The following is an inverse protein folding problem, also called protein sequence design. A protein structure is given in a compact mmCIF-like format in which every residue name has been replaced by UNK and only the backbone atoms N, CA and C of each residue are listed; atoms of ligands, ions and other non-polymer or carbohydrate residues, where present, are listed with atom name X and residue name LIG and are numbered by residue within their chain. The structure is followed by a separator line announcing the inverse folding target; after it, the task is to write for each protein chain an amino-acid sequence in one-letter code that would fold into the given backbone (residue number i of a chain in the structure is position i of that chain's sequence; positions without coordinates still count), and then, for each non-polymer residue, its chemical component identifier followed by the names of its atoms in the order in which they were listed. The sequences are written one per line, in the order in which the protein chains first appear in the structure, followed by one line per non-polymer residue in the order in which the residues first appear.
data_IF_314499136045
#
_entry.id   IF_314499136045
#
_cell.length_a   1.000
_cell.length_b   1.000
_cell.length_c   1.000
_cell.angle_alpha   90.00
_cell.angle_beta   90.00
_cell.angle_gamma   90.00
#
_symmetry.space_group_name_H-M   'P 1'
#
loop_
_entity.id
_entity.type
_entity.pdbx_description
1 polymer ?
#
# COMPACT_ATOMS: atom_id res chain seq x y z
N UNK A 1 -2.59 -27.02 20.52
CA UNK A 1 -2.46 -26.69 19.47
C UNK A 1 -2.52 -27.84 17.92
N UNK A 2 -2.68 -28.91 17.65
CA UNK A 2 -3.18 -29.93 16.58
C UNK A 2 -4.30 -29.96 16.98
N UNK A 3 -5.20 -29.37 18.16
CA UNK A 3 -6.59 -29.44 17.95
C UNK A 3 -8.03 -28.11 17.72
N UNK A 4 -6.54 -27.30 17.78
CA UNK A 4 -7.48 -25.91 16.94
C UNK A 4 -7.10 -25.59 15.46
N UNK A 5 -5.82 -26.24 14.92
CA UNK A 5 -5.89 -25.88 13.55
C UNK A 5 -6.88 -27.13 12.76
N UNK A 6 -6.65 -28.31 13.35
CA UNK A 6 -8.06 -29.48 12.76
C UNK A 6 -9.77 -28.67 12.45
N UNK A 7 -10.05 -27.75 13.80
CA UNK A 7 -11.58 -27.41 13.67
C UNK A 7 -11.30 -25.85 12.63
N UNK A 8 -10.32 -25.38 12.77
CA UNK A 8 -10.25 -24.01 11.51
C UNK A 8 -10.64 -24.73 10.37
N UNK A 9 -9.97 -25.97 9.69
CA UNK A 9 -10.10 -26.38 8.56
C UNK A 9 -11.39 -26.83 7.76
N UNK A 10 -12.02 -26.81 9.01
CA UNK A 10 -14.05 -27.68 8.96
C UNK A 10 -14.80 -26.47 8.81
N UNK A 11 -14.06 -25.38 9.26
CA UNK A 11 -15.29 -24.29 9.04
C UNK A 11 -14.77 -23.49 7.77
N UNK A 12 -13.87 -23.47 7.04
CA UNK A 12 -13.28 -22.99 5.75
C UNK A 12 -14.27 -23.12 4.60
N UNK A 13 -14.47 -24.61 4.54
CA UNK A 13 -15.37 -25.03 3.42
C UNK A 13 -17.00 -24.78 2.88
N UNK A 14 -17.45 -24.17 3.87
CA UNK A 14 -18.54 -24.17 3.61
C UNK A 14 -19.33 -22.11 3.62
N UNK A 15 -18.16 -21.62 2.66
CA UNK A 15 -18.51 -20.47 2.46
C UNK A 15 -17.67 -19.98 1.01
N UNK A 16 -18.31 -20.81 0.02
CA UNK A 16 -18.04 -20.95 -1.47
C UNK A 16 -19.48 -20.81 -2.02
N UNK A 17 -19.89 -19.65 -2.14
CA UNK A 17 -21.07 -19.23 -2.93
C UNK A 17 -21.52 -17.76 -3.23
N UNK A 18 -21.15 -16.71 -4.54
CA UNK A 18 -22.05 -15.85 -4.95
C UNK A 18 -22.14 -14.52 -4.31
N UNK A 19 -21.79 -13.89 -4.69
CA UNK A 19 -22.36 -12.59 -4.60
C UNK A 19 -21.39 -11.34 -5.70
N UNK A 20 -21.57 -11.22 -6.70
CA UNK A 20 -21.16 -10.24 -7.88
C UNK A 20 -21.95 -9.07 -7.27
N UNK A 21 -21.26 -7.60 -6.93
CA UNK A 21 -21.35 -6.58 -7.01
C UNK A 21 -20.15 -5.94 -7.14
N UNK A 22 -20.72 -4.96 -8.43
CA UNK A 22 -19.88 -3.89 -9.01
C UNK A 22 -19.22 -3.19 -8.02
N UNK A 23 -17.90 -3.23 -7.86
CA UNK A 23 -17.13 -2.22 -6.73
C UNK A 23 -16.33 -1.36 -7.29
N UNK A 24 -16.31 -0.08 -7.74
CA UNK A 24 -15.14 0.52 -8.03
C UNK A 24 -14.05 0.85 -6.95
N UNK A 25 -12.82 -0.19 -7.12
CA UNK A 25 -11.72 -0.33 -6.27
C UNK A 25 -10.96 0.83 -6.46
N UNK A 26 -10.88 1.94 -4.96
CA UNK A 26 -9.89 3.06 -5.05
C UNK A 26 -8.12 2.20 -4.79
N UNK A 27 -8.54 0.51 -4.53
CA UNK A 27 -6.95 0.11 -4.19
C UNK A 27 -6.02 0.70 -4.95
N UNK A 28 -5.27 1.70 -5.39
CA UNK A 28 -4.09 2.24 -5.70
C UNK A 28 -3.89 3.09 -4.57
N UNK A 29 -3.24 3.40 -3.12
CA UNK A 29 -2.98 3.70 -2.24
C UNK A 29 -2.33 3.23 -1.35
N UNK A 30 -0.89 2.37 -1.67
CA UNK A 30 0.17 2.15 -0.83
C UNK A 30 1.09 3.74 -0.73
N UNK A 31 0.32 4.74 0.45
CA UNK A 31 1.26 6.14 0.42
C UNK A 31 1.76 5.28 1.98
N UNK A 32 3.37 5.21 2.13
CA UNK A 32 4.01 4.64 3.36
C UNK A 32 3.40 5.83 4.06
N UNK A 33 3.53 6.24 5.15
CA UNK A 33 3.68 6.75 6.37
C UNK A 33 4.39 6.65 7.40
N UNK A 34 5.51 7.15 7.28
CA UNK A 34 6.35 7.40 7.91
C UNK A 34 6.48 8.46 8.70
N UNK A 35 6.53 8.87 9.70
CA UNK A 35 6.21 9.70 10.42
C UNK A 35 7.69 10.56 10.89
N UNK A 36 8.42 11.75 10.12
CA UNK A 36 9.18 12.17 10.45
C UNK A 36 9.71 13.46 10.88
N UNK A 37 9.09 13.93 11.98
CA UNK A 37 9.60 15.22 11.83
C UNK A 37 11.04 15.76 12.06
N UNK A 38 11.81 16.60 11.02
CA UNK A 38 12.84 17.31 11.32
C UNK A 38 12.99 18.33 10.30
N UNK A 39 13.91 19.78 11.02
CA UNK A 39 13.86 20.49 10.50
C UNK A 39 14.59 20.82 9.12
N UNK A 40 14.23 21.93 8.46
CA UNK A 40 14.44 22.12 7.15
C UNK A 40 15.67 23.14 7.59
N UNK A 41 16.95 22.70 6.93
CA UNK A 41 17.52 23.29 5.70
C UNK A 41 18.81 22.81 5.07
N UNK A 42 19.28 21.35 5.44
CA UNK A 42 20.57 21.07 5.25
C UNK A 42 20.51 19.40 4.52
N UNK A 43 19.32 18.78 4.65
CA UNK A 43 18.95 17.28 3.93
C UNK A 43 18.99 17.90 2.48
N UNK A 44 18.60 18.75 1.93
CA UNK A 44 17.85 18.60 0.34
C UNK A 44 19.01 18.38 -0.23
N UNK A 45 20.63 18.35 0.12
CA UNK A 45 21.18 17.63 -0.82
C UNK A 45 21.42 16.07 -1.74
N UNK A 46 21.70 15.56 -0.01
CA UNK A 46 21.95 14.40 0.09
C UNK A 46 20.59 13.07 -0.73
N UNK A 47 19.27 13.76 -0.38
CA UNK A 47 18.46 13.20 -1.14
C UNK A 47 18.47 13.51 -2.74
N UNK A 48 18.61 14.13 -3.46
CA UNK A 48 18.87 14.40 -4.43
C UNK A 48 20.07 13.68 -5.16
N UNK A 49 21.56 13.71 -5.11
CA UNK A 49 22.38 12.98 -5.01
C UNK A 49 22.18 11.17 -5.63
N UNK A 50 21.37 10.66 -4.06
CA UNK A 50 20.90 9.42 -3.87
C UNK A 50 20.22 8.68 -4.94
N UNK A 51 19.11 9.69 -5.33
CA UNK A 51 17.95 9.39 -6.28
C UNK A 51 18.57 9.43 -7.60
N UNK A 52 19.60 10.28 -8.23
CA UNK A 52 20.51 10.64 -9.38
C UNK A 52 21.22 9.11 -9.42
N UNK A 53 21.92 8.48 -8.63
CA UNK A 53 22.65 7.85 -8.52
C UNK A 53 22.06 6.53 -8.62
N UNK A 54 20.77 6.32 -7.97
CA UNK A 54 19.68 4.85 -8.18
C UNK A 54 19.20 5.10 -10.03
N UNK A 55 19.34 5.88 -10.40
CA UNK A 55 18.59 6.10 -11.77
C UNK A 55 19.90 5.74 -12.54
N UNK A 56 20.62 6.57 -12.49
CA UNK A 56 22.46 6.06 -13.08
C UNK A 56 22.85 4.48 -12.96
N UNK A 57 22.95 4.24 -12.26
CA UNK A 57 23.46 2.88 -11.96
C UNK A 57 22.66 1.37 -11.78
N UNK A 58 21.28 1.66 -11.60
CA UNK A 58 20.38 0.60 -11.37
C UNK A 58 18.96 0.81 -12.12
N UNK A 59 19.28 1.87 -13.21
CA UNK A 59 17.89 2.13 -14.25
C UNK A 59 16.49 1.73 -13.32
N UNK A 60 16.37 2.79 -12.20
CA UNK A 60 15.31 3.14 -11.10
C UNK A 60 14.40 3.98 -12.10
N UNK A 61 13.23 4.19 -12.37
CA UNK A 61 12.42 5.41 -12.48
C UNK A 61 12.42 6.33 -11.04
N UNK A 62 12.89 8.06 -11.87
CA UNK A 62 12.97 8.88 -11.17
C UNK A 62 11.85 8.70 -9.69
N UNK A 63 10.48 8.46 -10.19
CA UNK A 63 9.74 8.04 -8.96
C UNK A 63 10.72 7.18 -7.80
N UNK A 64 10.16 6.19 -8.30
CA UNK A 64 10.93 5.19 -7.26
C UNK A 64 12.53 5.52 -6.53
N UNK A 65 13.06 5.79 -7.26
CA UNK A 65 14.81 6.61 -6.85
C UNK A 65 14.24 7.74 -5.66
N UNK A 66 13.34 8.45 -5.85
CA UNK A 66 13.04 9.43 -4.45
C UNK A 66 12.53 8.88 -3.98
N UNK A 67 10.78 7.68 -3.94
CA UNK A 67 10.69 7.01 -2.94
C UNK A 67 11.87 6.20 -2.27
N UNK A 68 12.85 5.82 -2.58
CA UNK A 68 13.74 4.68 -1.99
C UNK A 68 14.78 6.25 -0.91
N UNK A 69 15.08 7.02 -1.68
CA UNK A 69 15.79 8.33 -1.22
C UNK A 69 15.61 8.58 0.53
N UNK A 70 14.08 8.63 -0.18
CA UNK A 70 13.41 8.81 1.40
C UNK A 70 13.58 8.03 2.55
N UNK A 71 14.35 6.80 2.48
CA UNK A 71 14.76 6.04 3.59
C UNK A 71 16.22 5.51 3.69
N UNK A 72 17.33 5.99 2.63
CA UNK A 72 18.41 6.13 2.78
C UNK A 72 19.05 7.13 2.30
N UNK A 73 20.09 7.72 2.68
CA UNK A 73 20.46 9.22 2.28
C UNK A 73 22.01 8.63 2.26
N UNK A 74 22.73 9.01 1.38
CA UNK A 74 24.37 8.76 1.20
C UNK A 74 24.97 10.33 0.20
N UNK A 75 25.61 10.86 0.77
CA UNK A 75 26.95 12.14 -0.01
C UNK A 75 27.84 11.39 -0.98
N UNK A 76 28.48 9.96 -0.86
CA UNK A 76 29.09 9.56 -1.55
C UNK A 76 28.57 8.29 -2.54
N UNK A 77 29.30 7.99 -3.39
CA UNK A 77 28.81 6.21 -4.10
C UNK A 77 30.12 5.12 -3.81
N UNK A 78 30.72 5.65 -2.55
CA UNK A 78 32.04 4.86 -2.07
C UNK A 78 30.90 3.61 -1.91
N UNK A 79 30.20 3.29 -0.91
CA UNK A 79 29.82 2.47 0.01
C UNK A 79 28.58 1.98 -1.12
N UNK A 80 28.01 2.79 -1.77
CA UNK A 80 26.82 1.99 -2.14
C UNK A 80 27.88 1.73 -3.53
N UNK A 81 28.80 1.97 -4.67
CA UNK A 81 29.02 1.08 -5.33
C UNK A 81 30.23 -0.20 -4.88
N UNK A 82 30.66 -0.08 -3.68
CA UNK A 82 31.37 -1.16 -3.29
C UNK A 82 30.41 -2.62 -3.23
N UNK A 83 29.19 -1.74 -3.02
CA UNK A 83 27.82 -3.09 -2.38
C UNK A 83 27.57 -3.53 -3.58
N UNK A 84 27.29 -2.51 -4.63
CA UNK A 84 26.79 -3.09 -5.58
C UNK A 84 27.93 -4.35 -6.15
N UNK A 85 28.97 -4.16 -6.63
CA UNK A 85 30.40 -4.90 -7.16
C UNK A 85 30.65 -5.63 -6.51
N UNK A 86 30.39 -5.98 -4.77
CA UNK A 86 30.43 -7.46 -4.15
C UNK A 86 29.08 -8.29 -4.93
N UNK A 87 27.84 -7.28 -4.91
CA UNK A 87 26.82 -8.41 -4.91
C UNK A 87 26.34 -8.56 -6.71
N UNK A 88 27.44 -8.02 -7.39
CA UNK A 88 27.55 -8.53 -8.76
C UNK A 88 28.83 -9.93 -8.47
N UNK A 89 30.00 -9.83 -7.66
CA UNK A 89 30.91 -10.78 -7.44
C UNK A 89 29.83 -12.23 -7.12
N UNK A 90 29.10 -12.07 -6.70
CA UNK A 90 28.36 -12.87 -5.89
C UNK A 90 27.56 -13.68 -6.98
N UNK A 91 27.42 -13.42 -8.30
CA UNK A 91 26.13 -13.73 -9.28
C UNK A 91 24.61 -12.75 -9.14
N UNK A 92 24.55 -12.18 -8.70
CA UNK A 92 23.06 -10.95 -8.37
C UNK A 92 23.64 -10.44 -9.66
N UNK A 93 22.38 -10.51 -10.64
CA UNK A 93 21.89 -9.46 -11.55
C UNK A 93 21.46 -8.17 -11.29
N UNK A 94 21.31 -6.93 -11.97
CA UNK A 94 20.64 -5.63 -11.89
C UNK A 94 19.17 -6.10 -11.29
N UNK A 95 18.85 -6.77 -11.94
CA UNK A 95 17.42 -7.05 -11.34
C UNK A 95 17.10 -7.53 -10.25
N UNK A 96 17.77 -8.51 -9.37
CA UNK A 96 18.03 -8.96 -7.88
C UNK A 96 18.27 -7.87 -7.32
N UNK A 97 19.49 -7.39 -7.52
CA UNK A 97 20.02 -5.77 -6.88
C UNK A 97 18.84 -4.95 -6.82
N UNK A 98 18.21 -4.55 -8.11
CA UNK A 98 17.09 -3.61 -7.75
C UNK A 98 16.14 -4.04 -6.76
N UNK A 99 15.49 -5.77 -6.58
CA UNK A 99 14.67 -5.90 -5.87
C UNK A 99 14.90 -5.95 -4.15
N UNK A 100 16.34 -6.09 -3.98
CA UNK A 100 17.08 -5.99 -3.42
C UNK A 100 16.91 -4.60 -2.36
N UNK A 101 17.66 -3.81 -3.13
CA UNK A 101 17.90 -2.37 -2.57
C UNK A 101 15.95 -1.63 -2.36
N UNK A 102 15.40 -2.15 -3.16
CA UNK A 102 13.97 -1.71 -3.01
C UNK A 102 13.05 -2.17 -1.81
N UNK A 103 13.43 -3.11 -1.44
CA UNK A 103 13.15 -4.21 -0.23
C UNK A 103 14.02 -3.16 1.14
N UNK A 104 14.92 -3.06 0.95
CA UNK A 104 16.25 -2.95 1.93
C UNK A 104 17.13 -1.81 1.63
N UNK A 105 16.72 -0.56 1.05
CA UNK A 105 17.75 0.06 1.09
C UNK A 105 18.98 0.81 1.66
N UNK A 106 18.76 0.92 2.94
CA UNK A 106 19.87 1.00 4.00
C UNK A 106 21.30 -0.35 4.02
N UNK A 107 21.15 -1.29 2.93
CA UNK A 107 21.89 -2.28 2.17
C UNK A 107 23.17 -0.96 1.22
N UNK A 108 22.72 0.06 1.21
CA UNK A 108 24.15 0.36 0.76
C UNK A 108 24.63 1.18 1.39
N UNK A 109 24.61 1.87 2.55
CA UNK A 109 25.25 2.38 3.57
C UNK A 109 26.15 1.70 4.29
N UNK A 110 26.22 0.29 4.47
CA UNK A 110 27.25 -0.57 5.16
C UNK A 110 28.43 -0.64 4.23
N UNK A 111 29.34 -0.84 5.16
CA UNK A 111 30.73 -1.41 4.09
C UNK A 111 31.02 -2.84 3.55
N UNK A 112 30.93 -3.00 2.52
CA UNK A 112 30.75 -4.22 1.77
C UNK A 112 31.92 -5.28 2.38
N UNK A 113 32.84 -5.04 2.69
CA UNK A 113 33.95 -5.93 2.87
C UNK A 113 33.92 -6.65 4.24
N UNK A 114 33.22 -5.53 4.95
CA UNK A 114 33.48 -5.74 6.77
C UNK A 114 31.63 -6.03 7.03
N UNK A 115 30.89 -5.74 6.43
CA UNK A 115 29.42 -5.86 7.31
C UNK A 115 28.32 -7.10 6.17
N UNK A 116 28.83 -7.01 5.49
CA UNK A 116 28.40 -7.69 4.19
C UNK A 116 28.88 -9.10 3.34
N UNK A 117 30.28 -9.15 3.16
CA UNK A 117 30.54 -10.03 2.25
C UNK A 117 31.10 -11.61 3.48
N UNK A 118 31.20 -10.64 4.76
CA UNK A 118 31.17 -12.35 6.01
C UNK A 118 30.35 -13.25 5.82
N UNK A 119 29.37 -12.45 6.01
CA UNK A 119 27.79 -13.08 5.62
C UNK A 119 27.67 -14.03 4.44
N UNK A 120 27.90 -13.13 3.05
CA UNK A 120 27.57 -14.13 1.57
C UNK A 120 28.73 -15.30 1.85
N UNK A 121 30.13 -14.83 2.46
CA UNK A 121 30.89 -16.34 2.78
C UNK A 121 30.07 -17.51 3.06
N UNK A 122 29.87 -16.73 4.47
CA UNK A 122 29.40 -18.19 5.22
C UNK A 122 28.00 -18.82 4.84
N UNK A 123 27.30 -18.08 4.06
CA UNK A 123 25.60 -18.76 3.41
C UNK A 123 26.40 -19.12 2.07
N UNK A 124 27.27 -19.03 1.38
CA UNK A 124 27.87 -20.18 0.66
C UNK A 124 28.98 -21.33 1.16
N UNK A 125 29.78 -21.27 2.18
CA UNK A 125 30.47 -22.22 2.84
C UNK A 125 29.76 -23.05 3.63
N UNK A 126 28.27 -22.88 3.64
CA UNK A 126 27.00 -23.49 4.00
C UNK A 126 26.64 -24.43 3.11
N UNK A 127 26.94 -24.25 2.20
CA UNK A 127 26.09 -24.80 0.91
C UNK A 127 25.23 -24.42 -0.02
N UNK A 128 25.02 -23.17 0.00
CA UNK A 128 23.79 -22.37 -0.69
C UNK A 128 24.71 -21.96 -2.16
N UNK A 129 23.77 -23.00 -3.44
CA UNK A 129 24.34 -22.40 -4.22
C UNK A 129 24.32 -21.06 -5.28
N UNK A 130 24.79 -20.49 -5.89
CA UNK A 130 24.53 -18.70 -6.58
C UNK A 130 23.68 -18.62 -6.91
N UNK A 131 22.51 -19.44 -7.15
CA UNK A 131 21.13 -19.43 -8.00
C UNK A 131 20.18 -19.08 -6.47
N UNK A 132 20.01 -20.37 -5.80
CA UNK A 132 19.58 -20.19 -4.52
C UNK A 132 19.59 -18.84 -3.86
N UNK A 133 20.62 -18.33 -3.42
CA UNK A 133 21.02 -17.51 -2.70
C UNK A 133 21.03 -16.08 -3.13
N UNK A 134 21.10 -15.74 -4.67
CA UNK A 134 20.30 -14.91 -5.04
C UNK A 134 18.76 -14.81 -5.05
N UNK A 135 18.16 -15.88 -5.86
CA UNK A 135 16.63 -16.01 -5.58
C UNK A 135 16.24 -15.46 -4.14
N UNK A 136 16.99 -15.78 -2.69
CA UNK A 136 16.38 -15.98 -1.38
C UNK A 136 16.63 -14.34 -1.02
N UNK A 137 17.92 -13.69 -1.38
CA UNK A 137 18.26 -12.42 -0.68
C UNK A 137 17.54 -11.52 -1.26
N UNK A 138 16.89 -11.77 -2.72
CA UNK A 138 16.08 -10.99 -3.99
C UNK A 138 14.87 -10.97 -3.01
N UNK A 139 14.13 -12.12 -2.64
CA UNK A 139 12.52 -11.66 -1.93
C UNK A 139 13.07 -11.61 -0.47
N UNK A 140 14.06 -11.68 0.14
CA UNK A 140 14.42 -11.32 1.88
C UNK A 140 15.63 -10.84 2.14
N UNK A 141 15.80 -9.71 1.51
CA UNK A 141 17.17 -8.69 2.26
C UNK A 141 17.56 -9.04 3.41
N UNK A 142 16.79 -8.44 3.83
CA UNK A 142 16.64 -8.12 5.59
C UNK A 142 17.29 -9.20 6.50
N UNK A 143 17.09 -10.34 6.10
CA UNK A 143 18.02 -11.43 6.67
C UNK A 143 19.65 -11.10 7.21
N UNK A 144 20.18 -10.36 5.72
CA UNK A 144 21.73 -10.25 6.23
C UNK A 144 21.71 -8.84 7.16
N UNK A 145 20.48 -8.71 8.43
CA UNK A 145 20.65 -8.01 8.89
C UNK A 145 21.07 -8.93 10.50
N UNK A 146 21.08 -10.03 10.54
CA UNK A 146 21.15 -10.83 11.53
C UNK A 146 22.54 -11.01 12.12
N UNK A 147 22.50 -10.47 13.30
CA UNK A 147 24.31 -10.77 13.64
C UNK A 147 25.31 -12.00 13.61
N UNK A 148 24.04 -12.89 14.15
CA UNK A 148 24.49 -14.51 14.56
C UNK A 148 24.16 -14.98 13.68
N UNK A 149 25.88 -16.07 13.55
CA UNK A 149 25.43 -16.64 11.83
C UNK A 149 24.75 -17.82 12.10
N UNK A 150 25.05 -18.49 13.38
CA UNK A 150 24.00 -19.54 13.84
C UNK A 150 22.55 -19.49 13.89
N UNK A 151 22.57 -17.79 13.92
CA UNK A 151 20.87 -17.50 13.66
C UNK A 151 20.64 -17.40 12.44
N UNK A 152 21.11 -15.98 11.37
CA UNK A 152 21.17 -16.47 10.19
C UNK A 152 21.23 -17.77 9.33
N UNK A 153 21.73 -18.43 9.64
CA UNK A 153 21.78 -19.91 9.44
C UNK A 153 20.52 -21.10 9.50
N UNK A 154 19.83 -20.68 10.59
CA UNK A 154 18.28 -21.10 10.82
C UNK A 154 17.34 -20.08 9.97
N UNK A 155 17.32 -18.95 9.57
CA UNK A 155 16.53 -18.39 9.20
C UNK A 155 16.16 -18.70 7.67
N UNK A 156 17.33 -18.63 7.30
CA UNK A 156 18.12 -18.89 6.04
C UNK A 156 17.22 -19.99 5.56
N UNK A 157 17.40 -21.47 6.33
CA UNK A 157 17.13 -22.39 6.19
C UNK A 157 15.34 -22.54 5.94
N UNK A 158 14.79 -21.73 6.84
CA UNK A 158 13.75 -21.44 6.93
C UNK A 158 12.82 -21.11 5.36
N UNK A 159 13.52 -19.85 5.26
CA UNK A 159 13.40 -19.01 4.30
C UNK A 159 13.09 -20.25 2.66
N UNK A 160 14.56 -20.85 2.41
CA UNK A 160 14.80 -21.53 1.24
C UNK A 160 13.44 -22.44 1.54
N UNK A 161 13.29 -23.59 2.60
CA UNK A 161 12.22 -24.17 2.70
C UNK A 161 11.04 -23.94 2.08
N UNK A 162 10.68 -22.43 2.62
CA UNK A 162 9.23 -21.71 2.23
C UNK A 162 9.24 -21.72 0.56
N UNK A 163 10.50 -21.29 -0.33
CA UNK A 163 10.73 -21.32 -1.18
C UNK A 163 10.29 -22.52 -2.32
N UNK A 164 11.12 -23.56 -2.02
CA UNK A 164 11.07 -24.61 -2.45
C UNK A 164 9.48 -25.04 -2.19
N UNK A 165 9.09 -24.93 -1.21
CA UNK A 165 7.71 -25.62 -0.88
C UNK A 165 6.75 -24.88 -2.07
N UNK A 166 6.69 -23.34 -2.32
CA UNK A 166 5.88 -22.99 -3.14
C UNK A 166 6.01 -22.94 -4.78
N UNK A 167 7.41 -23.87 -5.25
CA UNK A 167 7.90 -24.19 -6.34
C UNK A 167 7.16 -25.98 -7.00
N UNK A 168 6.84 -26.39 -6.08
CA UNK A 168 6.62 -27.99 -5.93
C UNK A 168 5.06 -28.28 -6.40
N UNK A 169 4.29 -26.90 -6.22
CA UNK A 169 2.80 -27.50 -6.65
C UNK A 169 2.03 -28.40 -6.08
N UNK A 170 2.51 -29.39 -5.25
CA UNK A 170 2.11 -30.35 -4.67
C UNK A 170 1.56 -30.09 -3.19
N UNK A 171 0.17 -29.97 -2.82
CA UNK A 171 -0.39 -30.30 -1.68
C UNK A 171 -0.54 -31.22 -0.89
N UNK A 172 0.95 -31.79 -1.19
CA UNK A 172 1.62 -32.80 -0.55
C UNK A 172 2.46 -32.33 0.68
N UNK A 173 3.16 -31.52 1.11
CA UNK A 173 3.62 -30.83 1.87
C UNK A 173 2.93 -30.27 3.07
N UNK A 174 1.46 -30.95 3.39
CA UNK A 174 0.72 -30.61 4.33
C UNK A 174 0.85 -31.47 5.65
N UNK A 175 1.70 -32.45 5.50
CA UNK A 175 1.49 -33.19 6.71
C UNK A 175 3.16 -33.29 7.13
N UNK A 176 3.55 -33.37 8.23
CA UNK A 176 5.15 -33.67 8.63
C UNK A 176 6.30 -32.76 8.70
N UNK A 177 6.27 -31.83 8.70
CA UNK A 177 7.66 -31.09 9.33
C UNK A 177 7.46 -31.05 10.66
N UNK A 178 8.57 -31.61 11.44
CA UNK A 178 8.93 -31.27 12.54
C UNK A 178 8.48 -29.75 13.13
N UNK A 179 8.11 -29.44 14.34
CA UNK A 179 8.30 -28.33 15.00
C UNK A 179 9.20 -27.37 14.56
N UNK A 180 9.81 -26.49 14.16
CA UNK A 180 11.18 -25.47 14.12
C UNK A 180 11.56 -25.81 15.49
N UNK A 181 12.45 -26.50 15.62
CA UNK A 181 13.28 -26.12 17.22
C UNK A 181 14.04 -24.79 16.58
N UNK A 182 13.90 -23.78 17.23
CA UNK A 182 14.23 -22.52 17.22
C UNK A 182 13.54 -21.22 17.32
N UNK A 183 13.70 -19.77 17.23
CA UNK A 183 13.22 -18.95 17.69
C UNK A 183 12.00 -18.66 17.72
N UNK A 184 11.12 -17.96 18.94
CA UNK A 184 9.75 -18.14 18.98
C UNK A 184 9.11 -17.51 17.66
N UNK A 185 9.96 -16.67 16.38
CA UNK A 185 9.01 -15.99 15.32
C UNK A 185 9.23 -17.23 14.85
N UNK A 186 10.09 -17.84 14.00
CA UNK A 186 10.15 -19.24 13.18
C UNK A 186 8.79 -20.10 13.45
N UNK A 187 8.84 -20.41 14.69
CA UNK A 187 7.83 -21.39 15.07
C UNK A 187 6.11 -20.41 14.71
N UNK A 188 6.36 -19.04 15.06
CA UNK A 188 4.70 -19.01 15.10
C UNK A 188 5.15 -18.73 13.50
N UNK A 189 5.48 -18.09 12.55
CA UNK A 189 5.48 -17.87 11.32
C UNK A 189 5.07 -19.31 10.81
N UNK A 190 5.61 -20.43 11.23
CA UNK A 190 5.88 -21.89 10.85
C UNK A 190 4.02 -21.98 10.57
N UNK A 191 3.40 -21.87 11.92
CA UNK A 191 2.16 -21.61 12.42
C UNK A 191 0.69 -20.87 11.34
N UNK A 192 1.61 -20.16 10.80
CA UNK A 192 1.26 -18.78 10.00
C UNK A 192 0.94 -19.55 8.14
N UNK A 193 1.88 -20.22 8.47
CA UNK A 193 1.62 -21.05 6.82
C UNK A 193 1.00 -22.04 6.91
N UNK A 194 0.45 -22.66 8.01
CA UNK A 194 -0.22 -23.88 7.96
C UNK A 194 -2.02 -23.03 8.02
N UNK A 195 -1.69 -21.98 8.34
CA UNK A 195 -3.57 -21.12 8.34
C UNK A 195 -3.44 -20.51 6.98
N UNK A 196 -2.74 -21.22 5.52
CA UNK A 196 -2.58 -20.59 4.37
C UNK A 196 -2.26 -19.75 3.72
N UNK A 197 -1.25 -18.27 4.73
CA UNK A 197 -0.89 -17.38 4.55
C UNK A 197 0.20 -17.41 3.43
N UNK A 198 -0.17 -16.37 2.40
CA UNK A 198 1.28 -15.94 1.33
C UNK A 198 2.06 -16.30 2.04
N UNK A 199 3.37 -15.91 0.75
CA UNK A 199 4.64 -15.92 1.15
C UNK A 199 4.85 -14.95 1.17
N UNK A 200 3.98 -14.07 0.50
CA UNK A 200 4.48 -12.39 0.30
C UNK A 200 3.93 -11.46 1.60
N UNK A 201 3.62 -12.37 2.24
CA UNK A 201 2.38 -11.80 3.93
C UNK A 201 3.52 -12.35 4.56
N UNK A 202 3.98 -13.65 4.62
CA UNK A 202 4.26 -14.14 5.33
C UNK A 202 6.12 -13.93 5.97
N UNK A 203 6.91 -14.16 4.72
CA UNK A 203 8.28 -13.62 4.87
C UNK A 203 8.42 -11.99 5.28
N UNK A 204 8.13 -10.97 4.92
CA UNK A 204 8.40 -9.85 6.28
C UNK A 204 8.01 -9.96 7.47
N UNK A 205 7.26 -10.63 7.88
CA UNK A 205 6.91 -10.92 9.19
C UNK A 205 8.18 -11.35 9.71
N UNK A 206 8.79 -12.44 9.12
CA UNK A 206 9.91 -13.34 9.93
C UNK A 206 10.85 -12.49 10.29
N UNK A 207 11.39 -11.72 9.29
CA UNK A 207 12.65 -10.35 9.48
C UNK A 207 12.59 -8.82 9.63
N UNK A 208 10.65 -8.49 10.03
CA UNK A 208 10.23 -7.54 10.69
C UNK A 208 10.92 -7.52 12.02
N UNK A 209 10.93 -5.99 12.80
CA UNK A 209 11.21 -5.94 14.08
C UNK A 209 9.70 -5.96 14.49
N UNK A 210 8.98 -5.67 13.61
CA UNK A 210 7.65 -6.01 14.47
C UNK A 210 7.30 -6.86 15.20
N UNK A 211 7.19 -7.07 16.65
CA UNK A 211 7.17 -7.97 17.44
C UNK A 211 5.73 -8.77 17.67
N UNK A 212 5.04 -8.63 16.42
CA UNK A 212 3.54 -9.37 16.22
C UNK A 212 3.86 -10.66 16.03
N UNK A 213 5.13 -11.30 15.59
CA UNK A 213 4.96 -12.97 16.07
C UNK A 213 6.49 -13.53 16.94
N UNK A 214 6.66 -12.31 17.83
CA UNK A 214 7.53 -12.58 18.88
C UNK A 214 6.73 -13.80 20.07
N UNK A 215 7.37 -13.98 20.92
CA UNK A 215 6.93 -14.85 22.19
C UNK A 215 5.99 -16.09 21.36
N UNK A 216 5.67 -16.64 22.90
CA UNK A 216 4.37 -18.16 22.66
C UNK A 216 3.20 -17.56 22.75
N UNK A 217 2.99 -17.45 24.30
CA UNK A 217 1.48 -17.16 24.69
C UNK A 217 0.66 -16.10 24.47
N UNK A 218 1.02 -14.55 23.81
CA UNK A 218 0.74 -13.43 23.45
C UNK A 218 0.20 -13.44 22.01
N UNK A 219 1.39 -14.58 21.18
CA UNK A 219 1.07 -14.64 19.73
C UNK A 219 0.31 -15.16 19.46
N UNK A 220 -0.15 -16.70 20.45
CA UNK A 220 -1.39 -17.96 20.42
C UNK A 220 -2.58 -16.95 20.58
N UNK A 221 -2.56 -16.27 21.64
CA UNK A 221 -3.99 -15.12 22.27
C UNK A 221 -3.99 -14.14 21.21
N UNK A 222 -3.48 -13.35 20.65
CA UNK A 222 -3.75 -12.88 19.65
C UNK A 222 -4.02 -13.25 18.21
N UNK A 223 -3.38 -14.52 17.94
CA UNK A 223 -4.02 -15.33 16.44
C UNK A 223 -5.22 -16.03 16.90
N UNK A 224 -5.78 -16.45 18.35
CA UNK A 224 -7.11 -16.80 18.42
C UNK A 224 -8.24 -15.61 18.24
N UNK A 225 -7.98 -14.62 18.74
CA UNK A 225 -8.66 -13.87 18.93
C UNK A 225 -9.04 -13.20 17.43
N UNK A 226 -7.95 -12.72 16.51
CA UNK A 226 -8.22 -12.71 15.30
C UNK A 226 -9.15 -13.58 14.07
N UNK A 227 -8.61 -14.80 14.60
CA UNK A 227 -9.07 -16.01 13.96
C UNK A 227 -11.01 -15.76 14.28
N UNK A 228 -11.53 -15.71 15.39
CA UNK A 228 -12.49 -15.99 15.80
C UNK A 228 -13.31 -14.72 15.45
N UNK A 229 -12.44 -13.82 15.81
CA UNK A 229 -13.48 -12.64 14.77
C UNK A 229 -13.45 -12.90 12.75
N UNK A 230 -13.25 -14.14 12.47
CA UNK A 230 -13.51 -13.84 11.56
C UNK A 230 -12.95 -13.48 10.48
N UNK A 231 -10.82 -13.26 10.48
CA UNK A 231 -9.97 -12.63 9.40
C UNK A 231 -10.06 -13.71 8.78
N UNK A 232 -9.91 -13.50 7.07
CA UNK A 232 -9.13 -14.55 6.27
C UNK A 232 -7.72 -14.37 6.23
N UNK A 233 -6.79 -15.21 7.36
CA UNK A 233 -5.13 -15.57 7.37
C UNK A 233 -4.73 -15.37 5.81
N UNK A 234 -5.06 -15.01 5.04
CA UNK A 234 -4.47 -15.07 3.63
C UNK A 234 -4.04 -13.50 3.01
N UNK A 235 -5.24 -12.86 3.88
CA UNK A 235 -5.11 -11.42 3.90
C UNK A 235 -4.48 -10.17 4.03
N UNK A 236 -3.70 -9.40 3.66
CA UNK A 236 -3.21 -8.08 4.36
C UNK A 236 -3.86 -7.57 5.76
N UNK A 237 -5.46 -7.97 5.95
CA UNK A 237 -5.68 -7.47 6.77
C UNK A 237 -5.58 -8.36 7.95
N UNK A 238 -5.62 -9.41 7.75
CA UNK A 238 -5.53 -10.63 9.03
C UNK A 238 -4.07 -10.26 9.45
N UNK A 239 -3.12 -9.82 8.93
CA UNK A 239 -1.94 -9.44 9.24
C UNK A 239 -2.21 -7.95 9.97
N UNK A 240 -2.52 -6.39 9.66
CA UNK A 240 -2.64 -5.82 10.09
C UNK A 240 -3.38 -5.78 11.64
N UNK A 241 -4.67 -7.01 11.82
CA UNK A 241 -5.60 -7.19 12.73
C UNK A 241 -4.06 -7.69 14.32
N UNK A 242 -3.64 -8.66 13.38
CA UNK A 242 -2.72 -9.40 14.52
C UNK A 242 -1.69 -8.70 14.95
N UNK A 243 -1.03 -7.67 13.91
CA UNK A 243 -0.21 -6.60 14.59
C UNK A 243 -0.94 -5.72 15.67
N UNK A 244 -1.93 -5.18 15.40
CA UNK A 244 -2.45 -4.86 16.39
C UNK A 244 -3.20 -4.99 17.79
N UNK A 245 -3.82 -6.15 17.50
CA UNK A 245 -4.17 -6.91 18.77
C UNK A 245 -3.21 -7.87 19.31
N UNK A 246 -1.59 -7.79 18.49
CA UNK A 246 -0.45 -8.25 19.72
C UNK A 246 0.54 -7.31 19.96
N UNK A 247 0.08 -5.88 19.83
CA UNK A 247 0.91 -4.47 20.39
C UNK A 247 0.17 -4.20 22.01
N UNK A 248 -1.17 -4.06 21.56
CA UNK A 248 -1.99 -3.49 22.58
C UNK A 248 -2.23 -4.54 23.50
N UNK A 249 -2.44 -4.15 25.05
CA UNK A 249 -3.26 -4.74 26.17
C UNK A 249 -4.96 -4.65 25.77
N UNK A 250 -5.95 -5.58 25.81
CA UNK A 250 -7.01 -5.31 26.10
C UNK A 250 -7.86 -4.30 27.00
N UNK A 251 -7.59 -3.86 28.42
CA UNK A 251 -7.27 -2.60 28.76
C UNK A 251 -7.15 -1.11 27.29
N UNK A 252 -6.28 -1.62 26.78
CA UNK A 252 -5.83 -0.07 25.78
C UNK A 252 -6.84 -0.35 25.09
N UNK A 253 -7.08 -1.72 24.31
CA UNK A 253 -7.86 -1.46 23.24
C UNK A 253 -9.38 -1.22 23.63
N UNK A 254 -9.90 -1.72 24.87
CA UNK A 254 -10.85 -0.66 25.23
C UNK A 254 -10.83 0.34 25.50
N UNK A 255 -10.37 0.96 26.07
CA UNK A 255 -10.12 2.48 26.12
C UNK A 255 -10.36 3.07 24.81
N UNK A 256 -9.86 2.46 23.65
CA UNK A 256 -9.90 2.94 22.55
C UNK A 256 -11.61 2.84 21.58
N UNK A 257 -12.00 1.62 22.18
CA UNK A 257 -13.01 1.46 21.58
C UNK A 257 -14.02 2.72 22.46
N UNK A 258 -13.53 3.00 23.84
CA UNK A 258 -14.14 3.62 24.36
C UNK A 258 -14.35 5.35 23.87
N UNK A 259 -12.91 5.95 23.41
CA UNK A 259 -12.90 6.90 22.30
C UNK A 259 -14.32 7.38 21.44
N UNK A 260 -13.79 6.15 20.77
CA UNK A 260 -15.06 6.01 19.60
C UNK A 260 -16.84 5.89 19.81
N UNK A 261 -16.95 5.41 21.30
CA UNK A 261 -18.01 5.41 21.72
C UNK A 261 -18.59 7.01 22.08
N UNK A 262 -17.70 7.67 22.99
CA UNK A 262 -17.81 8.82 23.13
C UNK A 262 -18.03 9.66 22.04
N UNK A 263 -18.14 9.52 20.61
CA UNK A 263 -18.13 10.09 19.80
C UNK A 263 -19.24 10.27 19.07
N UNK A 264 -20.28 8.59 19.66
CA UNK A 264 -21.56 8.35 19.49
C UNK A 264 -21.33 7.02 18.61
N UNK A 265 -20.11 6.21 17.92
CA UNK A 265 -20.35 5.07 17.25
C UNK A 265 -20.30 4.05 18.41
N UNK A 266 -21.66 2.64 18.02
CA UNK A 266 -21.59 1.87 19.18
C UNK A 266 -20.54 0.86 19.04
N UNK A 267 -20.24 -0.05 20.42
CA UNK A 267 -19.22 -0.56 20.08
C UNK A 267 -19.27 -1.55 19.00
N UNK A 268 -20.07 -2.18 18.79
CA UNK A 268 -19.85 -3.23 17.49
C UNK A 268 -20.06 -2.51 16.00
N UNK A 269 -20.32 -0.81 16.08
CA UNK A 269 -19.60 -0.38 14.59
C UNK A 269 -18.25 -0.16 14.71
N UNK A 270 -17.61 0.01 15.70
CA UNK A 270 -16.28 -0.08 15.99
C UNK A 270 -15.80 -1.40 15.40
N UNK A 271 -15.90 -2.31 15.90
CA UNK A 271 -15.53 -3.75 15.17
C UNK A 271 -16.19 -4.01 14.39
N UNK A 272 -17.36 -3.89 13.22
CA UNK A 272 -17.20 -4.03 12.01
C UNK A 272 -16.45 -2.77 11.49
N UNK A 273 -16.22 -1.50 11.63
CA UNK A 273 -14.97 -1.08 10.97
C UNK A 273 -13.41 -1.38 10.94
N UNK A 274 -13.36 -2.27 12.20
CA UNK A 274 -12.30 -3.06 12.43
C UNK A 274 -11.75 -4.26 11.29
N UNK A 275 -12.82 -4.86 11.19
CA UNK A 275 -13.13 -6.15 10.08
C UNK A 275 -12.88 -5.79 8.85
N UNK A 276 -13.49 -4.36 8.48
CA UNK A 276 -13.03 -3.39 7.19
C UNK A 276 -11.74 -3.05 6.76
N UNK A 277 -11.24 -2.17 7.98
CA UNK A 277 -9.95 -1.48 8.33
C UNK A 277 -9.25 -1.68 9.25
N UNK A 278 -8.49 -3.09 9.88
CA UNK A 278 -7.62 -2.86 11.31
C UNK A 278 -7.13 -1.60 11.69
N UNK A 279 -6.59 -0.90 10.55
CA UNK A 279 -5.44 -0.30 11.12
C UNK A 279 -5.91 1.47 11.89
N UNK A 280 -7.23 1.56 11.64
CA UNK A 280 -7.71 2.74 12.27
C UNK A 280 -7.81 2.78 13.94
N UNK A 281 -7.83 1.72 13.91
CA UNK A 281 -7.44 1.54 15.84
C UNK A 281 -5.97 1.44 16.17
N UNK A 282 -5.21 2.06 15.29
CA UNK A 282 -3.69 2.52 16.15
C UNK A 282 -3.60 3.71 16.11
N UNK A 283 -4.85 4.44 15.80
CA UNK A 283 -4.46 5.96 15.76
C UNK A 283 -4.60 6.60 16.94
N UNK A 284 -4.25 7.26 17.72
CA UNK A 284 -3.96 8.37 18.93
C UNK A 284 -5.07 8.89 18.97
N UNK A 285 -6.21 8.97 20.43
CA UNK A 285 -7.19 10.03 20.67
C UNK A 285 -7.49 11.16 19.97
N UNK A 286 -5.95 12.09 19.97
CA UNK A 286 -5.86 13.26 19.72
C UNK A 286 -6.18 13.19 17.94
N UNK A 287 -5.70 12.30 17.49
CA UNK A 287 -6.19 12.28 15.97
C UNK A 287 -7.18 12.05 15.68
N UNK A 288 -7.72 11.31 16.46
CA UNK A 288 -9.38 10.43 16.21
C UNK A 288 -10.05 11.75 16.17
N UNK A 289 -9.99 12.89 17.41
CA UNK A 289 -10.80 14.03 17.90
C UNK A 289 -10.82 14.97 16.88
N UNK A 290 -9.08 15.47 16.28
CA UNK A 290 -8.84 16.43 15.33
C UNK A 290 -10.24 15.87 14.55
N UNK A 291 -9.87 14.62 13.16
CA UNK A 291 -10.33 14.04 12.08
C UNK A 291 -12.26 14.66 12.17
N UNK A 292 -12.83 14.18 13.33
CA UNK A 292 -14.21 14.06 13.68
C UNK A 292 -14.16 16.29 13.56
N UNK A 293 -13.72 16.77 15.02
CA UNK A 293 -14.00 18.48 14.32
C UNK A 293 -13.70 18.97 13.34
N UNK A 294 -12.52 18.37 12.62
CA UNK A 294 -12.84 18.91 10.69
C UNK A 294 -14.23 18.77 10.35
N UNK A 295 -14.32 17.42 10.04
CA UNK A 295 -15.51 17.03 9.25
C UNK A 295 -16.87 18.22 9.81
N UNK A 296 -16.66 18.54 11.32
CA UNK A 296 -17.83 19.35 12.19
C UNK A 296 -17.69 20.81 11.47
N UNK A 297 -16.49 21.67 11.27
CA UNK A 297 -15.98 22.72 10.62
C UNK A 297 -16.41 22.65 9.12
N UNK A 298 -16.22 21.64 8.50
CA UNK A 298 -16.81 21.40 7.26
C UNK A 298 -18.14 21.54 7.18
N UNK A 299 -19.15 21.69 7.63
CA UNK A 299 -20.50 21.89 8.38
C UNK A 299 -21.11 20.20 8.27
N UNK A 300 -20.36 19.18 8.46
CA UNK A 300 -21.24 18.28 8.35
C UNK A 300 -21.48 18.11 9.91
N UNK A 301 -23.24 17.45 10.04
CA UNK A 301 -23.61 16.57 11.12
C UNK A 301 -23.15 15.27 11.71
N UNK A 302 -23.52 15.41 12.73
CA UNK A 302 -22.83 14.03 13.62
C UNK A 302 -23.08 13.23 13.27
N UNK A 303 -24.40 13.07 12.59
CA UNK A 303 -25.04 11.78 11.90
C UNK A 303 -24.14 11.40 10.88
N UNK A 304 -23.53 12.42 10.16
CA UNK A 304 -22.90 12.26 8.59
C UNK A 304 -21.78 11.95 9.22
N UNK A 305 -20.96 12.15 10.05
CA UNK A 305 -19.60 12.12 10.26
C UNK A 305 -19.55 10.85 10.57
N UNK A 306 -20.42 10.29 11.68
CA UNK A 306 -20.33 8.93 12.22
C UNK A 306 -20.77 8.11 10.68
N UNK A 307 -21.57 8.24 9.81
CA UNK A 307 -21.92 7.96 8.40
C UNK A 307 -20.67 7.74 7.42
N UNK A 308 -19.86 8.69 7.55
CA UNK A 308 -18.79 8.59 6.58
C UNK A 308 -17.38 7.96 7.51
N UNK A 309 -17.36 7.37 8.77
CA UNK A 309 -16.43 7.13 9.70
C UNK A 309 -16.74 5.38 9.47
N UNK A 310 -17.83 4.80 9.70
CA UNK A 310 -18.75 3.58 8.75
C UNK A 310 -18.05 3.23 7.59
N UNK A 311 -18.46 4.02 6.80
CA UNK A 311 -17.87 3.34 5.63
C UNK A 311 -16.46 3.27 5.05
N UNK A 312 -15.83 4.19 5.45
CA UNK A 312 -14.37 4.57 5.24
C UNK A 312 -13.68 5.03 6.89
N UNK A 313 -13.02 4.17 7.73
CA UNK A 313 -12.36 4.07 8.88
C UNK A 313 -11.58 4.49 8.12
N UNK A 314 -10.91 4.35 6.86
CA UNK A 314 -9.52 5.02 6.53
C UNK A 314 -8.76 6.51 6.99
N UNK A 315 -10.89 7.18 6.71
CA UNK A 315 -9.99 8.67 6.93
C UNK A 315 -9.60 9.02 8.01
N UNK A 316 -10.27 8.15 8.63
CA UNK A 316 -9.32 8.26 10.78
C UNK A 316 -8.32 8.57 11.14
N UNK A 317 -7.91 9.79 11.61
CA UNK A 317 -6.40 9.84 12.03
C UNK A 317 -5.45 10.07 10.61
N UNK A 318 -6.32 10.86 9.47
CA UNK A 318 -5.25 11.47 8.44
C UNK A 318 -5.22 12.81 9.30
N UNK A 319 -3.61 13.02 8.58
CA UNK A 319 -3.26 14.59 8.92
C UNK A 319 -3.89 15.50 7.88
N UNK A 320 -4.40 16.41 8.62
CA UNK A 320 -5.18 17.72 8.02
C UNK A 320 -4.00 18.22 7.30
N UNK A 321 -3.94 18.46 6.24
CA UNK A 321 -3.86 19.34 5.17
C UNK A 321 -4.98 20.95 5.54
N UNK A 322 -4.34 21.60 5.32
CA UNK A 322 -5.98 22.84 5.24
C UNK A 322 -6.72 22.36 4.11
N UNK A 323 -7.28 21.62 3.71
CA UNK A 323 -8.30 21.11 3.09
C UNK A 323 -9.43 21.87 3.19
N UNK A 324 -9.81 22.06 3.63
CA UNK A 324 -11.00 23.22 3.83
C UNK A 324 -10.54 24.66 3.31
N UNK A 325 -9.95 25.15 3.49
CA UNK A 325 -9.21 26.23 3.00
C UNK A 325 -8.72 26.30 1.82
N UNK A 326 -8.31 25.20 1.40
CA UNK A 326 -8.34 25.10 -0.15
C UNK A 326 -9.08 24.71 -0.73
N UNK A 327 -10.07 24.26 -0.68
CA UNK A 327 -11.84 24.50 -1.54
C UNK A 327 -11.82 25.75 -1.64
N UNK A 328 -12.23 26.03 -0.10
CA UNK A 328 -12.66 27.89 0.00
C UNK A 328 -11.87 28.75 -1.31
N UNK A 329 -10.62 28.31 -0.82
CA UNK A 329 -9.36 29.04 -1.55
C UNK A 329 -9.71 29.16 -3.33
N UNK A 330 -10.05 27.85 -3.62
CA UNK A 330 -10.54 27.15 -5.03
C UNK A 330 -12.37 28.14 -5.46
N UNK A 331 -12.78 28.56 -4.63
CA UNK A 331 -13.76 29.08 -4.78
C UNK A 331 -15.10 28.50 -4.82
N UNK A 332 -14.98 26.91 -4.00
CA UNK A 332 -16.35 26.17 -3.59
C UNK A 332 -16.54 26.86 -2.19
N UNK A 333 -18.27 26.83 -2.11
CA UNK A 333 -18.78 27.33 -0.79
C UNK A 333 -18.75 26.35 -0.15
N UNK A 334 -18.87 26.72 1.19
CA UNK A 334 -19.05 25.76 2.46
C UNK A 334 -19.99 24.66 2.07
N UNK A 335 -21.32 24.58 1.75
CA UNK A 335 -22.20 23.89 1.66
C UNK A 335 -21.26 22.72 0.41
N UNK A 336 -20.72 23.19 -0.73
CA UNK A 336 -19.99 22.36 -1.49
C UNK A 336 -18.91 21.84 -0.78
N UNK A 337 -18.12 22.21 0.19
CA UNK A 337 -17.21 20.90 1.09
C UNK A 337 -18.37 20.70 1.71
N UNK A 338 -19.13 20.71 2.39
CA UNK A 338 -19.66 19.36 3.29
C UNK A 338 -20.08 18.18 1.90
N UNK A 339 -20.86 18.51 1.11
CA UNK A 339 -20.98 17.73 -0.23
C UNK A 339 -19.63 16.70 -0.72
N UNK A 340 -18.55 17.68 -0.78
CA UNK A 340 -17.63 16.50 -1.04
C UNK A 340 -16.74 15.95 0.02
N UNK A 341 -16.93 15.84 1.14
CA UNK A 341 -16.61 15.38 2.30
C UNK A 341 -17.33 14.27 2.34
N UNK A 342 -19.22 14.34 2.31
CA UNK A 342 -19.68 13.13 2.86
C UNK A 342 -19.47 12.35 1.57
N UNK A 343 -19.16 12.29 0.61
CA UNK A 343 -18.93 11.53 -0.95
C UNK A 343 -17.69 10.95 -0.84
N UNK A 344 -16.59 11.91 -0.61
CA UNK A 344 -15.44 11.36 -0.08
C UNK A 344 -14.90 12.28 0.90
N UNK A 345 -14.80 11.17 1.89
CA UNK A 345 -14.52 11.47 3.43
C UNK A 345 -12.59 11.54 3.35
N UNK A 346 -12.56 10.89 2.27
CA UNK A 346 -10.59 10.41 2.04
C UNK A 346 -10.10 11.95 1.95
N UNK A 347 -10.58 12.77 1.23
CA UNK A 347 -10.25 14.34 0.34
C UNK A 347 -9.59 14.78 2.03
N UNK A 348 -9.35 14.61 3.18
CA UNK A 348 -9.35 15.26 4.16
C UNK A 348 -7.47 15.23 4.17
N UNK A 349 -7.18 13.49 3.84
CA UNK A 349 -5.87 13.38 3.49
C UNK A 349 -5.17 14.13 2.53
N UNK A 350 -5.55 14.14 1.43
CA UNK A 350 -4.62 14.84 0.43
C UNK A 350 -3.94 16.20 0.64
N UNK A 351 -3.13 16.47 -0.07
CA UNK A 351 -2.36 17.55 -0.08
C UNK A 351 -2.96 18.75 -1.02
N UNK A 352 -2.40 20.21 -0.22
CA UNK A 352 -3.41 20.93 -0.99
C UNK A 352 -3.05 21.49 -2.50
N UNK A 353 -1.26 20.99 -2.40
CA UNK A 353 -0.98 21.14 -4.34
C UNK A 353 -1.79 19.97 -4.83
N UNK A 354 -2.14 18.47 -4.30
CA UNK A 354 -3.28 17.51 -5.10
C UNK A 354 -4.25 18.42 -5.52
N UNK A 355 -4.94 18.68 -4.68
CA UNK A 355 -6.52 19.55 -4.71
C UNK A 355 -6.51 20.55 -5.95
N UNK A 356 -5.62 21.53 -5.49
CA UNK A 356 -5.61 22.65 -6.37
C UNK A 356 -5.24 22.34 -7.98
N UNK A 357 -3.98 21.15 -8.36
CA UNK A 357 -3.46 21.00 -9.42
C UNK A 357 -4.84 19.92 -10.32
N UNK A 358 -5.74 19.32 -9.44
CA UNK A 358 -6.82 18.37 -10.17
C UNK A 358 -7.78 19.06 -10.56
N UNK A 359 -8.19 19.75 -9.60
CA UNK A 359 -9.27 20.86 -9.97
C UNK A 359 -9.16 21.76 -10.81
N UNK A 360 -7.67 22.49 -10.60
CA UNK A 360 -7.86 23.41 -11.66
C UNK A 360 -6.99 22.37 -13.48
N UNK A 361 -7.20 21.53 -13.25
CA UNK A 361 -7.03 20.51 -14.18
C UNK A 361 -8.26 20.73 -15.03
N UNK A 362 -9.08 19.99 -14.32
CA UNK A 362 -10.55 19.88 -14.81
C UNK A 362 -11.51 21.07 -14.69
N UNK A 363 -11.03 21.83 -14.40
CA UNK A 363 -11.99 23.63 -14.56
C UNK A 363 -11.28 24.16 -15.52
N UNK A 364 -9.79 24.87 -14.90
CA UNK A 364 -9.52 25.41 -16.36
C UNK A 364 -8.75 25.29 -17.33
N UNK A 365 -8.44 23.85 -17.63
CA UNK A 365 -7.79 23.50 -19.12
C UNK A 365 -9.10 22.32 -19.39
N UNK A 366 -10.08 21.92 -19.27
CA UNK A 366 -11.09 21.15 -19.28
C UNK A 366 -12.19 21.56 -19.28
N UNK A 367 -12.18 22.69 -18.81
CA UNK A 367 -13.64 23.48 -18.66
C UNK A 367 -14.84 23.03 -18.54
N UNK A 368 -14.65 21.99 -17.41
CA UNK A 368 -16.04 21.78 -16.54
C UNK A 368 -16.16 23.21 -15.63
N UNK A 369 -17.77 22.99 -15.44
CA UNK A 369 -17.91 23.84 -13.84
C UNK A 369 -17.49 23.41 -12.76
N UNK A 370 -17.04 24.11 -11.88
CA UNK A 370 -16.52 23.90 -10.69
C UNK A 370 -17.73 23.09 -9.82
N UNK A 371 -18.74 23.33 -10.07
CA UNK A 371 -19.82 22.28 -9.76
C UNK A 371 -19.95 20.46 -10.19
N UNK A 372 -19.15 20.58 -11.61
CA UNK A 372 -18.93 19.11 -11.74
C UNK A 372 -17.94 18.46 -10.65
N UNK A 373 -16.85 18.44 -9.99
CA UNK A 373 -16.27 18.69 -8.90
C UNK A 373 -16.92 18.42 -8.05
N UNK A 374 -18.09 18.89 -7.56
CA UNK A 374 -19.22 18.88 -6.05
C UNK A 374 -19.96 17.19 -6.58
N UNK A 375 -20.06 17.62 -7.90
CA UNK A 375 -21.06 16.39 -8.17
C UNK A 375 -20.63 15.03 -8.14
N UNK A 376 -19.56 15.06 -8.82
CA UNK A 376 -18.34 14.18 -8.40
C UNK A 376 -17.15 14.07 -7.80
N UNK A 377 -16.51 14.14 -6.60
CA UNK A 377 -15.46 14.39 -5.95
C UNK A 377 -14.74 13.49 -6.17
N UNK A 378 -15.10 12.12 -6.70
CA UNK A 378 -13.98 10.73 -6.83
C UNK A 378 -12.96 11.02 -7.56
N UNK A 379 -12.88 12.10 -8.77
CA UNK A 379 -12.54 12.74 -9.70
C UNK A 379 -11.13 13.22 -8.79
N UNK A 380 -11.05 13.42 -7.86
CA UNK A 380 -9.53 13.87 -7.12
C UNK A 380 -9.33 12.55 -6.91
N UNK A 381 -9.83 11.62 -6.57
CA UNK A 381 -8.83 10.03 -6.65
C UNK A 381 -8.36 9.31 -7.44
N UNK A 382 -8.91 10.08 -8.43
CA UNK A 382 -8.06 9.02 -10.39
C UNK A 382 -7.09 9.35 -10.53
N UNK A 383 -6.19 8.48 -11.00
CA UNK A 383 -5.01 9.04 -11.44
C UNK A 383 -4.84 10.02 -12.37
N UNK A 384 -3.79 11.10 -12.65
CA UNK A 384 -3.49 11.97 -13.64
C UNK A 384 -3.33 11.19 -14.66
N UNK A 385 -1.82 11.02 -14.66
CA UNK A 385 -1.08 10.48 -15.60
C UNK A 385 -1.32 8.63 -16.48
N UNK A 386 -2.25 8.44 -15.55
CA UNK A 386 -3.51 7.01 -16.26
C UNK A 386 -4.61 6.85 -16.10
N UNK A 387 -5.20 7.64 -16.31
CA UNK A 387 -6.27 7.66 -16.69
C UNK A 387 -7.33 9.20 -17.04
N UNK A 388 -6.90 10.45 -15.73
CA UNK A 388 -7.82 11.46 -16.01
C UNK A 388 -6.84 12.42 -17.15
N UNK A 389 -5.71 12.48 -17.90
CA UNK A 389 -5.23 13.22 -18.39
C UNK A 389 -5.42 12.48 -20.03
N UNK A 390 -5.33 11.20 -20.32
CA UNK A 390 -5.73 10.63 -20.90
C UNK A 390 -6.99 10.08 -21.84
N UNK A 391 -7.62 10.51 -21.11
CA UNK A 391 -9.23 10.24 -21.15
C UNK A 391 -9.85 12.01 -21.60
N UNK A 392 -9.29 13.00 -21.04
CA UNK A 392 -9.58 14.12 -21.18
C UNK A 392 -8.97 14.63 -23.07
N UNK A 393 -8.06 14.17 -23.01
CA UNK A 393 -7.30 14.35 -24.89
C UNK A 393 -8.20 13.70 -25.61
N UNK A 394 -8.82 12.68 -25.45
CA UNK A 394 -9.76 11.93 -26.09
C UNK A 394 -11.08 12.93 -26.53
N UNK A 395 -11.19 13.03 -25.06
CA UNK A 395 -12.44 14.17 -24.87
C UNK A 395 -12.59 15.21 -25.86
N UNK A 396 -11.02 16.39 -25.75
CA UNK A 396 -10.76 17.45 -26.31
C UNK A 396 -10.61 17.24 -28.02
N UNK A 397 -10.26 15.97 -27.93
CA UNK A 397 -9.86 15.84 -29.89
C UNK A 397 -11.27 15.64 -30.29
N UNK A 398 -12.46 14.69 -29.72
CA UNK A 398 -13.56 14.51 -30.32
C UNK A 398 -14.70 15.87 -30.27
N UNK A 399 -14.54 16.71 -28.73
CA UNK A 399 -15.42 18.35 -28.79
C UNK A 399 -14.65 18.97 -30.17
N UNK A 400 -13.13 19.15 -30.37
CA UNK A 400 -12.70 19.85 -31.43
C UNK A 400 -13.20 19.87 -32.87
N UNK A 401 -13.17 18.30 -33.05
CA UNK A 401 -13.76 17.69 -34.12
C UNK A 401 -15.55 17.64 -34.66
N UNK A 402 -16.05 18.03 -33.20
CA UNK A 402 -17.52 18.25 -33.48
C UNK A 402 -18.49 17.13 -33.05
N UNK A 403 -17.57 15.80 -32.47
CA UNK A 403 -18.24 14.96 -32.68
C UNK A 403 -18.69 14.18 -31.47
N UNK A 404 -18.94 15.07 -30.49
CA UNK A 404 -19.32 15.36 -29.07
C UNK A 404 -19.65 17.08 -29.31
N UNK A 405 -20.70 16.80 -28.47
CA UNK A 405 -21.50 18.27 -27.74
C UNK A 405 -20.30 19.69 -27.84
N UNK A 406 -20.59 20.66 -28.87
CA UNK A 406 -19.30 21.80 -28.95
C UNK A 406 -19.44 22.35 -27.72
N UNK A 407 -20.06 22.97 -27.19
CA UNK A 407 -20.25 23.70 -25.77
C UNK A 407 -20.36 23.18 -24.85
N UNK A 408 -20.58 21.97 -23.62
CA UNK A 408 -20.35 21.29 -23.02
C UNK A 408 -19.73 20.14 -22.76
N UNK A 409 -18.81 19.79 -21.87
CA UNK A 409 -17.75 18.53 -21.97
C UNK A 409 -19.00 17.51 -21.04
N UNK A 410 -18.76 16.47 -21.42
CA UNK A 410 -19.63 15.31 -21.05
C UNK A 410 -19.46 15.04 -19.12
N UNK A 411 -20.31 14.75 -18.82
CA UNK A 411 -20.78 14.58 -17.39
C UNK A 411 -19.55 14.24 -16.48
N UNK A 412 -18.23 13.92 -15.92
CA UNK A 412 -17.33 14.39 -15.43
C UNK A 412 -17.27 12.78 -14.92
N UNK A 413 -18.27 12.49 -14.43
CA UNK A 413 -18.12 10.92 -13.51
C UNK A 413 -18.40 9.80 -14.88
N UNK A 414 -19.08 10.16 -15.78
CA UNK A 414 -19.59 8.96 -17.38
C UNK A 414 -18.20 9.26 -18.17
N UNK A 415 -17.32 10.40 -17.73
CA UNK A 415 -15.93 10.31 -18.87
C UNK A 415 -15.11 9.98 -17.99
N UNK A 416 -14.68 10.33 -16.30
CA UNK A 416 -13.77 9.73 -16.17
C UNK A 416 -13.47 8.59 -14.96
N UNK A 417 -14.28 8.26 -14.46
CA UNK A 417 -15.13 7.35 -13.79
C UNK A 417 -15.09 5.82 -14.32
N UNK A 418 -16.05 6.14 -14.84
CA UNK A 418 -16.29 4.60 -16.30
C UNK A 418 -15.34 3.61 -16.05
N UNK A 419 -15.45 2.27 -16.66
CA UNK A 419 -14.96 1.22 -16.93
C UNK A 419 -13.90 1.60 -18.41
N UNK A 420 -12.30 1.00 -18.49
CA UNK A 420 -12.11 1.25 -19.99
C UNK A 420 -12.64 0.40 -21.04
N UNK A 421 -13.10 -0.23 -21.15
CA UNK A 421 -14.00 -0.72 -22.17
C UNK A 421 -15.43 -0.02 -22.43
N UNK A 422 -16.07 1.10 -20.97
CA UNK A 422 -17.32 1.46 -21.53
C UNK A 422 -16.85 2.56 -22.13
N UNK A 423 -15.40 3.13 -21.23
CA UNK A 423 -14.92 4.71 -22.25
C UNK A 423 -14.74 4.69 -23.74
N UNK A 424 -14.21 3.63 -23.93
CA UNK A 424 -13.73 3.06 -25.10
C UNK A 424 -15.13 3.14 -26.27
N UNK A 425 -16.30 2.25 -25.70
CA UNK A 425 -17.35 2.49 -26.35
C UNK A 425 -18.35 3.49 -26.88
N UNK A 426 -17.89 4.26 -25.63
CA UNK A 426 -18.79 5.52 -25.77
C UNK A 426 -17.92 6.33 -26.71
N UNK A 427 -16.58 6.80 -26.62
CA UNK A 427 -15.89 7.85 -27.13
C UNK A 427 -15.05 7.68 -28.38
N UNK A 428 -14.62 5.85 -28.25
CA UNK A 428 -14.02 5.41 -29.51
C UNK A 428 -14.55 4.58 -30.24
N UNK A 429 -15.21 3.42 -30.13
CA UNK A 429 -15.52 2.45 -30.79
C UNK A 429 -17.36 3.13 -31.37
N UNK A 430 -17.44 4.12 -31.31
CA UNK A 430 -18.64 4.63 -31.49
C UNK A 430 -18.67 5.62 -33.24
N UNK A 431 -17.16 5.54 -33.44
CA UNK A 431 -16.38 5.81 -35.37
C UNK A 431 -15.89 4.76 -35.75
N UNK A 432 -16.08 3.40 -35.31
CA UNK A 432 -15.86 2.37 -35.88
C UNK A 432 -15.64 2.66 -37.34
N UNK A 433 -16.39 3.03 -38.19
CA UNK A 433 -16.67 3.39 -39.61
C UNK A 433 -15.70 3.97 -39.91
N UNK A 434 -14.59 4.89 -38.88
CA UNK A 434 -13.45 5.99 -39.28
C UNK A 434 -11.98 5.26 -38.51
N UNK A 435 -11.49 4.59 -39.21
CA UNK A 435 -10.38 3.62 -39.49
C UNK A 435 -9.38 4.64 -38.61
N UNK A 436 -9.20 5.45 -39.42
CA UNK A 436 -7.86 6.74 -38.81
C UNK A 436 -8.35 7.50 -37.88
N UNK A 437 -9.70 7.86 -37.41
CA UNK A 437 -9.93 8.88 -36.28
C UNK A 437 -9.57 7.79 -35.16
N UNK A 438 -10.25 6.81 -34.92
CA UNK A 438 -9.95 5.46 -33.96
C UNK A 438 -8.39 5.22 -33.82
N UNK A 439 -7.61 5.24 -34.74
CA UNK A 439 -5.86 4.84 -34.55
C UNK A 439 -5.56 6.06 -33.84
N UNK A 440 -6.32 7.41 -34.02
CA UNK A 440 -5.86 8.67 -33.56
C UNK A 440 -6.42 8.80 -31.92
N UNK A 441 -7.22 8.06 -31.86
CA UNK A 441 -8.10 8.25 -30.09
C UNK A 441 -7.10 7.25 -29.72
N UNK A 442 -7.25 5.97 -29.94
CA UNK A 442 -6.34 5.07 -29.62
C UNK A 442 -5.07 5.40 -29.30
N UNK A 443 -4.00 5.97 -30.21
CA UNK A 443 -2.99 6.56 -30.12
C UNK A 443 -2.84 7.72 -28.94
N UNK A 444 -3.67 8.55 -28.62
CA UNK A 444 -3.89 9.11 -27.47
C UNK A 444 -4.44 8.37 -26.09
N UNK A 445 -4.61 7.85 -26.00
CA UNK A 445 -5.02 6.88 -24.73
C UNK A 445 -3.55 5.99 -24.78
N UNK A 446 -2.97 5.72 -25.32
CA UNK A 446 -1.73 5.14 -25.13
C UNK A 446 -0.47 5.91 -25.44
N UNK A 447 -0.68 6.96 -26.04
CA UNK A 447 0.59 8.14 -26.10
C UNK A 447 1.02 8.23 -24.17
N UNK A 448 -0.18 8.52 -23.78
CA UNK A 448 0.45 8.68 -22.18
C UNK A 448 0.90 8.08 -21.30
N UNK A 449 1.47 6.91 -21.39
CA UNK A 449 1.72 5.55 -21.16
C UNK A 449 3.32 5.93 -21.10
N UNK A 450 4.25 6.60 -22.11
CA UNK A 450 5.09 6.68 -22.34
C UNK A 450 5.50 7.97 -22.01
N UNK A 451 6.05 8.45 -20.82
CA UNK A 451 6.66 9.56 -20.42
C UNK A 451 6.83 9.47 -18.96
#
# INVERSE_FOLDING_TARGET
MLSLILHGRKSLELQRWRNLRFAVNPLQYSSAFSSASASLQDGRKGHNFTASYLVTSLGFTTKLAESISKKVSFEDNVNPQSVLSLLRGYGFRDSHISSIITNYPGLLTLDAERDLDPKLKFLKSRGASTSELTEILSKVPKILRIKKDKTLSRYYDFVREIVQADKSSSSEFEVSLPLPHGPSKIRNVFALRQLGMPQDLLLPLLISQSGAVNGKVRFEESLKKVLEMGFDPTTSRFVQALRMLYQMSEKTIQDKVNVYTRLGLSGEDVWEMFKKWPTFMTNSEKKITQTFETFSKCGLVEEEILSAFKKFPQCIGASEHNCVDTFLGLGFSKDDVAVIFKRLPLCVSYSTEMVKRKTEFVVKEMNWPLQAVVSFPGVLGLSMEKRVVPRCNVIKALMKKGLIGSDEPPPVGSALACTDELFLRRYVRKHDDDEELVAELMGILRGSRAS
#
